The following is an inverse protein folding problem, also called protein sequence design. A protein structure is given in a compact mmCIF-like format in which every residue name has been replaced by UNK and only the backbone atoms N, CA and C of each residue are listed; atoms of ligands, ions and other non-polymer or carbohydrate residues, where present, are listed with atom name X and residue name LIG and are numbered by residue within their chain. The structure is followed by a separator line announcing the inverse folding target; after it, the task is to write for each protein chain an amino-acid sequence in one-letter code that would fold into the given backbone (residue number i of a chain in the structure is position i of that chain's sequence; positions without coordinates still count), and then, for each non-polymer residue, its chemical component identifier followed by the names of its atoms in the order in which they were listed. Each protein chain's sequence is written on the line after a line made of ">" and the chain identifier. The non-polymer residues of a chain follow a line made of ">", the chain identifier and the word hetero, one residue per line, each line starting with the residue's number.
data_IF_664007005606
#
_entry.id   IF_664007005606
#
_cell.length_a   1.000
_cell.length_b   1.000
_cell.length_c   1.000
_cell.angle_alpha   90.00
_cell.angle_beta   90.00
_cell.angle_gamma   90.00
#
_symmetry.space_group_name_H-M   'P 1'
#
loop_
_entity.id
_entity.type
_entity.pdbx_description
1 polymer ?
#
# COMPACT_ATOMS: atom_id res chain seq x y z
N UNK A 1 -2.52 0.47 4.86
CA UNK A 1 -2.16 0.42 3.40
C UNK A 1 -2.35 -0.57 2.52
N UNK A 2 -2.25 -1.87 2.90
CA UNK A 2 -2.75 -3.29 2.18
C UNK A 2 -3.70 -3.29 2.05
N UNK A 3 -4.49 -3.38 3.24
CA UNK A 3 -6.09 -3.49 3.33
C UNK A 3 -6.80 -2.05 2.67
N UNK A 4 -6.68 -1.45 2.83
CA UNK A 4 -7.21 -0.07 1.96
C UNK A 4 -7.30 -0.29 0.27
N UNK A 5 -5.70 -0.89 -0.32
CA UNK A 5 -5.59 -1.06 -1.96
C UNK A 5 -6.35 -2.14 -1.81
N UNK A 6 -6.52 -3.49 -1.24
CA UNK A 6 -7.39 -4.16 -0.99
C UNK A 6 -9.19 -4.15 -1.37
N UNK A 7 -9.33 -3.13 -0.59
CA UNK A 7 -10.88 -2.50 -0.79
C UNK A 7 -11.32 -1.94 -1.77
N UNK A 8 -10.36 -1.92 -2.88
CA UNK A 8 -10.85 -1.06 -4.33
C UNK A 8 -10.92 -2.07 -5.23
N UNK A 9 -10.05 -3.69 -5.27
CA UNK A 9 -10.16 -4.14 -5.78
C UNK A 9 -9.13 -5.77 -5.15
N UNK A 10 -9.13 -6.91 -5.62
CA UNK A 10 -8.76 -8.16 -5.64
C UNK A 10 -7.29 -7.68 -6.19
N UNK A 11 -6.42 -8.19 -5.86
CA UNK A 11 -4.97 -8.14 -6.32
C UNK A 11 -3.89 -9.37 -5.94
N UNK A 12 -2.69 -9.08 -7.04
CA UNK A 12 -1.55 -10.11 -6.78
C UNK A 12 -0.55 -9.26 -5.94
N UNK A 13 0.39 -10.24 -5.07
CA UNK A 13 1.48 -10.08 -4.72
C UNK A 13 2.49 -8.66 -5.20
N UNK A 14 2.60 -9.02 -6.62
CA UNK A 14 3.26 -7.93 -7.35
C UNK A 14 2.71 -6.45 -7.71
N UNK A 15 1.00 -6.60 -7.93
CA UNK A 15 0.68 -5.51 -7.87
C UNK A 15 0.67 -4.29 -6.61
N UNK A 16 0.04 -5.64 -5.41
CA UNK A 16 0.86 -4.80 -4.25
C UNK A 16 1.87 -3.65 -3.60
N UNK A 17 2.57 -4.47 -4.52
CA UNK A 17 3.89 -3.88 -4.53
C UNK A 17 3.90 -2.57 -5.23
N UNK A 18 3.59 -2.65 -6.70
CA UNK A 18 3.19 -1.72 -7.23
C UNK A 18 2.32 -0.21 -7.00
N UNK A 19 1.41 -1.07 -6.60
CA UNK A 19 0.13 0.19 -5.65
C UNK A 19 1.09 1.14 -4.66
N UNK A 20 1.44 0.18 -3.99
CA UNK A 20 2.50 1.38 -2.69
C UNK A 20 3.54 2.27 -3.54
N UNK A 21 4.14 1.30 -4.55
CA UNK A 21 5.12 2.58 -5.20
C UNK A 21 4.21 4.05 -6.08
N UNK A 22 2.95 3.57 -6.26
CA UNK A 22 2.61 4.45 -7.30
C UNK A 22 2.00 5.46 -6.15
N UNK A 23 1.05 4.78 -4.69
CA UNK A 23 0.93 5.46 -3.97
C UNK A 23 1.63 6.69 -2.98
N UNK A 24 3.10 6.11 -3.77
CA UNK A 24 4.04 7.29 -2.65
C UNK A 24 5.20 7.80 -4.13
N UNK A 25 4.46 8.13 -5.33
CA UNK A 25 5.00 8.42 -6.28
C UNK A 25 6.35 8.14 -6.82
N UNK A 26 6.81 6.61 -6.18
CA UNK A 26 7.85 6.03 -6.69
C UNK A 26 9.17 6.33 -5.69
N UNK A 27 9.08 7.46 -4.81
CA UNK A 27 9.64 7.24 -3.54
C UNK A 27 9.82 6.23 -2.58
N UNK A 28 8.86 5.38 -2.30
CA UNK A 28 9.90 4.25 -2.18
C UNK A 28 8.67 2.56 -2.61
N UNK A 29 9.49 1.72 -2.88
CA UNK A 29 8.92 0.40 -3.63
C UNK A 29 9.14 -0.49 -2.63
N UNK A 30 8.29 -0.93 -1.77
CA UNK A 30 9.00 -2.22 -0.90
C UNK A 30 9.12 -3.39 -1.68
N UNK A 31 9.87 -4.36 -0.70
CA UNK A 31 10.56 -5.44 -1.16
C UNK A 31 9.72 -6.54 -1.00
N UNK A 32 9.46 -7.59 -1.77
CA UNK A 32 9.03 -8.84 -1.69
C UNK A 32 9.00 -9.34 -0.46
N UNK A 33 10.26 -9.49 0.29
CA UNK A 33 10.71 -9.62 1.77
C UNK A 33 10.04 -8.91 2.91
N UNK A 34 9.06 -7.68 2.07
CA UNK A 34 8.32 -7.30 2.99
C UNK A 34 6.89 -7.48 2.71
N UNK A 35 6.13 -7.18 1.76
CA UNK A 35 5.19 -8.15 1.39
C UNK A 35 4.82 -9.32 1.65
N UNK A 36 5.49 -9.96 1.37
CA UNK A 36 5.13 -11.05 1.71
C UNK A 36 4.77 -11.79 3.01
N UNK A 37 5.44 -11.64 4.10
CA UNK A 37 5.36 -11.76 5.08
C UNK A 37 3.77 -10.75 6.12
N UNK A 38 4.16 -9.80 5.43
CA UNK A 38 3.27 -9.04 6.10
C UNK A 38 1.10 -9.82 5.83
N UNK A 39 1.35 -10.60 4.04
CA UNK A 39 -0.18 -10.89 3.83
C UNK A 39 -0.20 -12.32 4.45
N UNK A 40 0.92 -13.10 4.82
CA UNK A 40 1.30 -13.98 5.77
C UNK A 40 0.28 -13.51 7.04
N UNK A 41 1.16 -12.71 7.40
CA UNK A 41 0.25 -12.32 8.95
C UNK A 41 -1.14 -11.78 9.21
N UNK A 42 -1.72 -10.85 7.80
CA UNK A 42 -2.64 -10.09 7.61
C UNK A 42 -3.96 -11.40 7.15
N UNK A 43 -3.56 -12.69 6.37
CA UNK A 43 -4.14 -14.25 6.61
C UNK A 43 -4.22 -14.85 7.52
N UNK A 44 -3.80 -14.91 9.20
CA UNK A 44 -3.78 -15.65 9.70
C UNK A 44 -4.41 -14.62 10.94
N UNK A 45 -4.69 -13.36 10.35
CA UNK A 45 -5.52 -12.18 11.21
C UNK A 45 -7.20 -13.05 10.61
N UNK A 46 -7.31 -13.44 9.52
CA UNK A 46 -8.46 -13.59 8.75
C UNK A 46 -8.75 -12.42 7.89
N UNK A 47 -8.14 -11.68 7.92
CA UNK A 47 -8.26 -10.16 7.63
C UNK A 47 -8.29 -10.02 5.87
N UNK A 48 -7.95 -11.08 5.45
CA UNK A 48 -7.91 -11.19 4.11
C UNK A 48 -7.83 -12.86 3.60
N UNK A 49 -8.01 -13.46 2.00
CA UNK A 49 -8.19 -14.51 1.88
C UNK A 49 -7.14 -14.49 0.26
N UNK A 50 -6.32 -15.79 0.61
CA UNK A 50 -5.29 -15.58 -0.48
C UNK A 50 -5.57 -17.10 -1.25
N UNK A 51 -6.17 -16.86 -2.61
CA UNK A 51 -6.67 -18.38 -3.13
C UNK A 51 -5.34 -18.64 -4.31
N UNK A 52 -5.32 -19.56 -4.58
CA UNK A 52 -4.53 -20.42 -6.19
C UNK A 52 -5.40 -19.98 -7.60
N UNK A 53 -5.15 -19.35 -8.66
CA UNK A 53 -5.65 -19.20 -9.37
C UNK A 53 -5.13 -20.16 -10.60
N UNK A 54 -5.69 -20.23 -11.69
CA UNK A 54 -5.18 -21.05 -12.70
C UNK A 54 -3.64 -19.93 -13.02
N UNK A 55 -2.60 -21.34 -13.36
CA UNK A 55 -0.78 -20.29 -13.76
C UNK A 55 0.08 -20.33 -12.37
N UNK A 56 -0.87 -20.80 -11.22
CA UNK A 56 0.13 -20.39 -10.04
C UNK A 56 0.10 -19.30 -9.65
N UNK A 57 -0.53 -18.13 -9.99
CA UNK A 57 -0.60 -16.77 -9.03
C UNK A 57 -1.65 -17.13 -7.89
N UNK A 58 -1.48 -16.48 -7.11
CA UNK A 58 -2.19 -16.04 -5.81
C UNK A 58 -2.97 -14.90 -5.93
N UNK A 59 -4.38 -14.97 -6.17
CA UNK A 59 -5.26 -13.75 -6.03
C UNK A 59 -5.53 -13.77 -4.58
N UNK A 60 -5.18 -12.38 -4.01
CA UNK A 60 -5.30 -11.62 -2.69
C UNK A 60 -6.48 -11.03 -2.47
N UNK A 61 -7.25 -11.42 -2.00
CA UNK A 61 -8.70 -10.14 -1.60
C UNK A 61 -9.07 -10.51 -0.24
N UNK A 62 -9.77 -9.07 -0.06
CA UNK A 62 -10.49 -8.22 1.71
C UNK A 62 -11.45 -9.02 2.14
N UNK A 63 -11.76 -9.53 3.38
CA UNK A 63 -12.55 -10.49 3.92
C UNK A 63 -13.67 -9.23 4.34
N UNK A 64 -14.71 -9.91 4.57
CA UNK A 64 -16.03 -8.95 5.26
C UNK A 64 -14.96 -8.57 6.63
N UNK A 65 -14.46 -9.27 7.81
CA UNK A 65 -13.91 -8.89 8.94
C UNK A 65 -12.58 -7.98 8.48
N UNK A 66 -12.17 -8.12 7.45
CA UNK A 66 -10.74 -7.48 7.19
C UNK A 66 -11.55 -5.88 6.92
N UNK A 67 -12.35 -5.50 6.23
CA UNK A 67 -13.01 -4.32 5.81
C UNK A 67 -13.75 -3.83 6.97
N UNK A 68 -14.18 -4.46 8.13
CA UNK A 68 -14.67 -4.18 9.05
C UNK A 68 -13.67 -3.56 10.39
N UNK A 69 -12.75 -4.20 10.02
CA UNK A 69 -11.29 -3.68 10.79
C UNK A 69 -10.47 -2.57 9.95
N UNK A 70 -10.48 -2.32 8.47
CA UNK A 70 -10.76 -1.43 7.79
C UNK A 70 -11.17 0.07 8.19
N UNK A 71 -12.45 -0.01 8.45
CA UNK A 71 -13.84 1.08 8.89
C UNK A 71 -13.40 1.50 10.32
N UNK A 72 -13.58 0.60 10.98
CA UNK A 72 -12.95 0.83 12.39
C UNK A 72 -10.95 1.60 12.63
N UNK A 73 -10.34 1.26 11.69
CA UNK A 73 -9.58 1.83 11.89
C UNK A 73 -9.40 3.26 10.77
N UNK A 74 -10.12 3.44 9.93
CA UNK A 74 -10.63 4.63 9.02
C UNK A 74 -9.83 5.73 9.77
N UNK A 75 -9.55 6.61 10.65
CA UNK A 75 -8.63 7.95 10.41
C UNK A 75 -7.93 7.39 10.77
N UNK A 76 -7.03 6.19 11.12
CA UNK A 76 -5.84 5.89 11.49
C UNK A 76 -4.69 5.82 10.27
N UNK A 77 -5.57 5.32 9.16
CA UNK A 77 -5.69 5.29 8.01
C UNK A 77 -5.32 6.57 7.19
N UNK A 78 -6.07 7.38 7.12
CA UNK A 78 -6.40 9.02 6.45
C UNK A 78 -5.25 9.45 7.38
N UNK A 79 -4.65 9.47 8.20
CA UNK A 79 -3.73 10.14 8.63
C UNK A 79 -2.39 9.54 8.02
N UNK A 80 -2.00 8.39 7.72
CA UNK A 80 -1.42 7.89 7.10
C UNK A 80 -0.97 8.30 5.66
N UNK A 81 -1.90 8.40 5.02
CA UNK A 81 -2.10 8.83 3.14
C UNK A 81 -1.76 10.35 3.64
N UNK A 82 -2.33 11.27 4.55
CA UNK A 82 -2.17 12.35 4.62
C UNK A 82 -0.25 12.53 4.88
N UNK A 83 0.24 12.03 5.59
CA UNK A 83 1.64 11.54 6.25
C UNK A 83 2.88 11.32 4.79
N UNK A 84 1.82 10.55 3.80
CA UNK A 84 2.93 9.99 2.61
C UNK A 84 2.29 11.45 1.64
N UNK A 85 1.14 12.00 1.44
CA UNK A 85 0.84 12.97 0.78
C UNK A 85 2.17 13.60 0.85
N UNK A 86 2.03 14.29 2.45
CA UNK A 86 2.99 15.24 2.60
C UNK A 86 4.47 15.07 2.03
N UNK A 87 4.82 14.03 2.34
CA UNK A 87 6.00 13.56 1.71
C UNK A 87 6.43 13.34 0.55
N UNK A 88 5.44 13.47 -0.42
CA UNK A 88 5.38 13.27 -1.86
C UNK A 88 5.42 14.46 -2.92
N UNK A 89 4.95 15.43 -1.85
CA UNK A 89 4.97 16.61 -2.04
C UNK A 89 6.37 17.60 -1.62
N UNK A 90 6.47 17.39 -0.51
CA UNK A 90 8.07 17.76 0.04
C UNK A 90 9.00 17.14 -0.95
N UNK A 91 8.95 15.98 -1.60
CA UNK A 91 10.18 15.74 -2.41
C UNK A 91 10.42 16.28 -3.91
N UNK A 92 8.33 16.10 -4.45
CA UNK A 92 8.57 16.82 -5.17
C UNK A 92 9.24 18.61 -5.59
N UNK A 93 8.62 18.98 -4.58
CA UNK A 93 9.64 20.64 -4.23
C UNK A 93 11.13 20.62 -3.93
N UNK A 94 12.02 19.70 -3.81
CA UNK A 94 13.45 19.29 -3.60
C UNK A 94 13.89 18.95 -5.27
N UNK A 95 12.74 18.55 -5.85
CA UNK A 95 13.43 18.14 -7.45
C UNK A 95 13.10 19.33 -7.84
N UNK A 96 12.51 20.26 -7.80
CA UNK A 96 12.16 21.34 -8.75
C UNK A 96 13.39 22.16 -8.59
N UNK A 97 14.01 22.46 -9.92
CA UNK A 97 15.46 23.28 -10.62
C UNK A 97 15.30 24.35 -9.80
N UNK A 98 14.54 25.32 -9.81
CA UNK A 98 14.00 26.53 -9.30
C UNK A 98 14.06 26.85 -7.76
N UNK A 99 13.63 25.80 -7.48
CA UNK A 99 13.56 25.90 -5.59
C UNK A 99 14.94 25.14 -5.40
N UNK A 100 15.31 24.59 -6.07
CA UNK A 100 16.92 23.77 -5.17
C UNK A 100 17.89 24.84 -4.83
N UNK A 101 18.22 25.88 -6.10
CA UNK A 101 18.45 26.84 -6.28
C UNK A 101 18.11 28.50 -5.14
N UNK A 102 17.23 27.99 -4.74
CA UNK A 102 16.95 28.97 -3.39
C UNK A 102 17.18 27.97 -2.32
N UNK A 103 17.76 27.21 -2.10
CA UNK A 103 18.26 26.50 -0.54
C UNK A 103 19.77 26.29 -0.72
N UNK A 104 20.50 26.65 -1.55
CA UNK A 104 21.79 26.45 -1.55
C UNK A 104 22.43 28.23 -1.61
#
# INVERSE_FOLDING_TARGET
>A
MILDILSRDDSHGYELIKAIENLTQGNYTPSPGVIYPTLDFLQEQSLITIREEEGGKKQIALTEQGAQWLEENREQVEMIEERIKARCVGAALRQNPQMKRALD
#
